data_IF_977232881713
#
_entry.id   IF_977232881713
#
_cell.length_a   1.000
_cell.length_b   1.000
_cell.length_c   1.000
_cell.angle_alpha   90.00
_cell.angle_beta   90.00
_cell.angle_gamma   90.00
#
_symmetry.space_group_name_H-M   'P 1'
#
loop_
_entity.id
_entity.type
_entity.pdbx_description
1 polymer ?
#
# COMPACT_ATOMS: atom_id res chain seq x y z
N UNK A 1 1.45 -16.10 -11.96
CA UNK A 1 2.21 -16.29 -10.19
C UNK A 1 1.58 -16.99 -9.25
N UNK A 2 0.46 -17.54 -9.60
CA UNK A 2 -0.84 -17.86 -8.42
C UNK A 2 -0.83 -19.56 -8.75
N UNK A 3 -0.72 -19.76 -10.19
CA UNK A 3 -0.73 -21.38 -10.17
C UNK A 3 0.54 -22.18 -10.63
N UNK A 4 1.70 -21.80 -10.50
CA UNK A 4 2.73 -22.47 -10.32
C UNK A 4 3.07 -22.46 -8.57
N UNK A 5 2.55 -21.46 -7.55
CA UNK A 5 2.58 -21.44 -6.22
C UNK A 5 1.54 -22.59 -5.75
N UNK A 6 0.40 -22.66 -6.37
CA UNK A 6 -0.65 -23.22 -6.05
C UNK A 6 -0.08 -24.92 -6.12
N UNK A 7 0.28 -25.08 -7.34
CA UNK A 7 0.97 -26.82 -7.63
C UNK A 7 2.21 -26.65 -6.25
N UNK A 8 3.17 -25.70 -6.19
CA UNK A 8 4.87 -25.88 -5.23
C UNK A 8 4.16 -25.80 -3.68
N UNK A 9 3.06 -25.26 -3.31
CA UNK A 9 3.04 -25.61 -2.06
C UNK A 9 1.17 -26.51 -1.69
N UNK A 10 1.08 -27.32 -2.73
CA UNK A 10 0.11 -28.53 -2.65
C UNK A 10 -1.47 -27.88 -1.74
N UNK A 11 -1.53 -26.45 -2.39
CA UNK A 11 -2.81 -25.71 -1.27
C UNK A 11 -3.41 -24.72 -1.91
N UNK A 12 -4.23 -24.01 -2.25
CA UNK A 12 -5.47 -22.73 -2.54
C UNK A 12 -4.16 -21.81 -2.22
N UNK A 13 -3.68 -20.87 -3.34
CA UNK A 13 -3.15 -19.92 -3.64
C UNK A 13 -3.90 -18.73 -4.65
N UNK A 14 -4.70 -17.79 -3.61
CA UNK A 14 -5.38 -16.48 -4.72
C UNK A 14 -5.18 -15.55 -3.99
N UNK A 15 -5.08 -14.60 -5.77
CA UNK A 15 -5.07 -13.12 -5.57
C UNK A 15 -5.89 -12.36 -4.76
N UNK A 16 -6.01 -11.76 -3.97
CA UNK A 16 -7.10 -10.68 -3.43
C UNK A 16 -6.71 -9.46 -4.09
N UNK A 17 -7.73 -8.89 -5.02
CA UNK A 17 -7.96 -7.82 -5.65
C UNK A 17 -7.95 -6.55 -4.31
N UNK A 18 -7.44 -5.46 -4.45
CA UNK A 18 -7.53 -4.16 -4.28
C UNK A 18 -7.27 -4.53 -2.73
N UNK A 19 -6.42 -4.54 -1.89
CA UNK A 19 -6.21 -5.01 -0.66
C UNK A 19 -4.86 -3.36 -0.56
N UNK A 20 -5.15 -2.47 -0.44
CA UNK A 20 -5.16 -0.75 -0.67
C UNK A 20 -4.69 -0.11 0.62
N UNK A 21 -3.20 -0.47 1.10
CA UNK A 21 -2.39 0.53 2.35
C UNK A 21 -1.19 0.42 1.50
N UNK A 22 -0.25 1.41 1.13
CA UNK A 22 1.06 1.45 1.48
C UNK A 22 1.29 2.98 2.48
N UNK A 23 1.67 2.56 3.95
CA UNK A 23 2.11 3.32 4.39
C UNK A 23 3.52 4.45 4.44
N UNK A 24 3.77 3.82 3.31
CA UNK A 24 5.25 4.84 2.54
C UNK A 24 5.77 5.01 1.25
N UNK A 25 7.15 5.92 1.15
CA UNK A 25 7.54 6.19 0.05
C UNK A 25 8.69 5.01 -0.44
N UNK A 26 8.77 4.83 -1.71
CA UNK A 26 7.63 5.18 -2.86
C UNK A 26 6.48 4.37 -2.66
N UNK A 27 5.55 4.91 -3.00
CA UNK A 27 4.17 4.37 -3.09
C UNK A 27 4.12 2.98 -4.39
N UNK A 28 4.09 2.11 -3.23
CA UNK A 28 3.99 0.17 -3.64
C UNK A 28 2.48 0.24 -4.40
N UNK A 29 2.25 -0.41 -5.44
CA UNK A 29 1.58 -1.28 -6.11
C UNK A 29 1.77 -2.56 -5.12
N UNK A 30 0.13 -2.49 -4.65
CA UNK A 30 0.49 -3.92 -3.96
C UNK A 30 -0.59 -4.80 -4.59
N UNK A 31 -0.69 -6.16 -4.08
CA UNK A 31 -1.20 -7.68 -4.30
C UNK A 31 -0.89 -7.85 -3.27
N UNK A 32 -2.40 -8.69 -2.48
CA UNK A 32 -2.27 -9.40 -1.46
C UNK A 32 -2.62 -11.07 -2.41
N UNK A 33 -1.80 -12.08 -2.03
CA UNK A 33 -1.69 -13.52 -1.88
C UNK A 33 -2.28 -14.15 -0.98
N UNK A 34 -3.34 -15.06 -0.91
CA UNK A 34 -3.70 -15.77 0.66
C UNK A 34 -3.32 -17.28 -0.03
N UNK A 35 -3.04 -17.61 1.32
CA UNK A 35 -2.24 -18.98 0.88
C UNK A 35 -3.11 -20.04 2.16
N UNK A 36 -4.10 -20.57 1.66
CA UNK A 36 -4.94 -20.56 2.71
C UNK A 36 -5.90 -19.49 3.04
N UNK A 37 -5.85 -19.26 4.16
CA UNK A 37 -6.38 -18.21 4.80
C UNK A 37 -5.34 -17.03 5.15
N UNK A 38 -4.19 -17.34 5.09
CA UNK A 38 -3.11 -16.51 5.44
C UNK A 38 -2.49 -15.41 4.67
N UNK A 39 -2.63 -13.89 5.02
CA UNK A 39 -2.34 -13.04 3.50
C UNK A 39 -0.98 -12.62 3.89
N UNK A 40 -0.62 -12.49 2.19
CA UNK A 40 0.61 -12.29 1.80
C UNK A 40 1.12 -10.82 1.32
N UNK A 41 0.98 -9.97 1.56
CA UNK A 41 0.88 -8.63 0.80
C UNK A 41 2.11 -8.08 0.01
N UNK A 42 2.46 -8.62 -1.14
CA UNK A 42 3.46 -8.20 -2.71
C UNK A 42 3.05 -6.32 -2.60
N UNK A 43 4.51 -5.71 -2.20
CA UNK A 43 4.25 -4.12 -2.91
C UNK A 43 5.58 -4.15 -3.54
N UNK A 44 4.97 -2.93 -5.07
CA UNK A 44 6.24 -3.25 -6.05
C UNK A 44 5.97 -1.28 -6.20
N UNK A 45 6.96 -1.14 -6.20
CA UNK A 45 7.78 0.24 -6.05
C UNK A 45 6.91 1.47 -7.73
N UNK A 46 5.69 2.15 -7.57
CA UNK A 46 5.36 2.86 -8.85
C UNK A 46 6.38 3.70 -9.34
N UNK A 47 7.59 4.18 -8.80
CA UNK A 47 8.68 4.81 -8.79
C UNK A 47 10.08 4.30 -9.20
N UNK A 48 11.01 4.65 -9.73
CA UNK A 48 12.10 3.98 -9.94
C UNK A 48 12.58 3.85 -8.54
N UNK A 49 13.68 3.02 -7.92
CA UNK A 49 14.55 3.22 -6.83
C UNK A 49 15.31 4.14 -6.79
N UNK A 50 15.50 4.39 -5.27
CA UNK A 50 16.38 5.59 -5.18
C UNK A 50 17.39 4.60 -4.29
N UNK A 51 18.72 5.21 -3.83
CA UNK A 51 19.70 4.40 -3.15
C UNK A 51 19.61 3.94 -2.09
N UNK A 52 18.46 4.52 -1.18
CA UNK A 52 18.12 4.42 0.17
C UNK A 52 16.82 3.52 0.33
N UNK A 53 16.17 3.28 -0.68
CA UNK A 53 14.44 2.81 -0.86
C UNK A 53 14.79 1.30 -0.08
N UNK A 54 15.53 0.58 -0.59
CA UNK A 54 15.41 -0.79 0.06
C UNK A 54 15.88 -0.95 1.64
N UNK A 55 16.48 -0.29 2.15
CA UNK A 55 16.50 -0.16 3.56
C UNK A 55 15.48 0.29 4.08
N UNK A 56 15.04 1.22 3.35
CA UNK A 56 13.71 2.26 3.97
C UNK A 56 12.02 1.29 4.50
N UNK A 57 12.28 0.30 2.76
CA UNK A 57 11.38 -0.68 2.90
C UNK A 57 11.60 -2.04 3.95
N UNK A 58 12.79 -1.75 5.01
CA UNK A 58 13.02 -2.71 5.83
C UNK A 58 12.97 -2.59 7.05
N UNK A 59 12.33 -0.91 7.83
CA UNK A 59 11.63 -0.57 8.65
C UNK A 59 11.23 -1.84 9.68
N UNK A 60 11.72 -1.68 11.14
CA UNK A 60 11.68 -2.65 12.37
C UNK A 60 11.85 -3.50 11.96
N UNK A 61 13.36 -3.88 11.59
CA UNK A 61 13.41 -5.74 10.99
C UNK A 61 13.83 -6.58 11.93
N UNK A 62 13.79 -6.42 12.66
CA UNK A 62 14.52 -7.17 13.83
C UNK A 62 16.15 -7.60 13.68
N UNK A 63 16.23 -8.87 13.21
CA UNK A 63 17.24 -9.80 12.33
C UNK A 63 16.78 -9.81 11.08
N UNK A 64 18.44 -8.85 10.09
CA UNK A 64 18.05 -8.96 8.69
C UNK A 64 18.86 -9.71 8.03
N UNK A 65 19.08 -10.74 7.25
CA UNK A 65 20.09 -11.65 6.49
C UNK A 65 20.16 -11.04 4.94
N UNK A 66 21.20 -11.42 4.45
CA UNK A 66 21.16 -11.56 2.98
C UNK A 66 20.54 -12.41 2.59
N UNK A 67 19.80 -12.17 0.95
CA UNK A 67 19.24 -13.08 0.53
C UNK A 67 19.53 -12.87 -1.28
N UNK A 68 20.88 -13.53 -1.67
CA UNK A 68 21.61 -13.40 -2.69
C UNK A 68 20.62 -14.09 -3.80
N UNK A 69 19.99 -14.83 -3.57
CA UNK A 69 19.06 -15.84 -4.58
C UNK A 69 18.10 -14.47 -5.50
N UNK A 70 17.84 -13.48 -4.69
CA UNK A 70 16.70 -12.43 -5.30
C UNK A 70 18.13 -11.21 -5.59
N UNK A 71 19.17 -11.52 -5.61
CA UNK A 71 20.10 -10.11 -6.10
C UNK A 71 20.74 -9.63 -4.70
N UNK A 72 22.04 -9.26 -4.84
CA UNK A 72 23.20 -8.48 -4.20
C UNK A 72 22.31 -7.72 -3.02
N UNK A 73 21.78 -6.91 -3.25
CA UNK A 73 21.03 -5.95 -2.21
C UNK A 73 19.47 -6.42 -1.40
N UNK A 74 19.20 -8.34 -1.50
CA UNK A 74 17.98 -8.22 -1.20
C UNK A 74 18.44 -8.72 -0.20
N UNK A 75 17.28 -8.82 1.05
CA UNK A 75 17.25 -8.74 2.17
C UNK A 75 16.30 -9.70 2.70
N UNK A 76 16.17 -10.34 3.71
CA UNK A 76 14.83 -10.79 4.47
C UNK A 76 14.60 -10.51 5.77
N UNK A 77 14.27 -10.27 6.63
CA UNK A 77 14.06 -10.07 7.98
C UNK A 77 12.64 -11.09 8.59
N UNK A 78 12.39 -10.58 10.01
CA UNK A 78 11.19 -11.25 10.44
C UNK A 78 10.00 -11.33 10.35
N UNK A 79 9.67 -9.95 9.13
CA UNK A 79 8.31 -9.13 8.83
C UNK A 79 8.40 -9.29 7.34
N UNK A 80 9.30 -9.26 6.34
CA UNK A 80 9.38 -8.80 5.16
C UNK A 80 10.37 -9.61 4.74
N UNK A 81 10.22 -9.65 2.99
CA UNK A 81 11.52 -9.60 2.16
C UNK A 81 11.30 -8.33 1.28
N UNK A 82 12.93 -7.62 1.22
CA UNK A 82 12.95 -6.99 0.33
C UNK A 82 13.89 -6.67 -1.01
N UNK A 83 13.68 -6.65 -1.87
CA UNK A 83 14.71 -7.00 -3.15
C UNK A 83 14.47 -5.78 -4.28
N UNK A 84 15.59 -6.12 -5.02
CA UNK A 84 15.07 -5.06 -6.68
C UNK A 84 14.96 -5.83 -7.67
N UNK A 85 13.79 -5.42 -8.46
CA UNK A 85 13.51 -6.02 -9.91
C UNK A 85 13.82 -4.98 -11.14
N UNK A 86 14.73 -5.36 -11.65
CA UNK A 86 14.58 -3.85 -12.79
C UNK A 86 15.45 -2.61 -11.74
N UNK A 87 14.76 -1.53 -12.41
CA UNK A 87 14.35 -0.23 -11.68
C UNK A 87 13.26 -0.01 -11.07
N UNK A 88 13.18 -1.49 -10.07
CA UNK A 88 11.73 -1.33 -8.89
C UNK A 88 11.92 -1.65 -7.46
N UNK A 89 12.07 -1.34 -6.43
CA UNK A 89 11.51 -2.15 -5.32
C UNK A 89 10.79 -3.00 -5.09
N UNK A 90 10.83 -4.19 -4.77
CA UNK A 90 9.38 -5.21 -4.11
C UNK A 90 10.07 -5.56 -2.63
N UNK A 91 8.69 -5.49 -2.27
CA UNK A 91 8.58 -6.16 -0.65
C UNK A 91 7.63 -6.95 -0.92
N UNK A 92 7.55 -8.18 0.37
CA UNK A 92 6.84 -9.09 0.36
C UNK A 92 6.15 -9.25 2.22
N UNK A 93 5.27 -9.23 2.09
CA UNK A 93 5.24 -8.78 3.83
C UNK A 93 4.20 -9.80 4.40
N UNK A 94 3.88 -10.97 5.14
CA UNK A 94 3.13 -11.69 5.75
C UNK A 94 2.10 -11.15 7.40
N UNK A 95 1.20 -11.12 6.86
CA UNK A 95 0.69 -10.52 8.26
C UNK A 95 0.54 -11.15 9.59
N UNK A 96 1.56 -12.31 10.24
CA UNK A 96 2.20 -12.95 11.22
C UNK A 96 3.81 -12.68 11.08
N UNK A 97 4.15 -12.60 10.25
CA UNK A 97 5.64 -12.19 9.28
C UNK A 97 6.18 -13.85 9.12
N UNK A 98 7.20 -14.08 9.01
CA UNK A 98 8.45 -15.12 8.41
C UNK A 98 8.87 -15.34 9.31
N UNK A 99 9.07 -16.76 9.55
CA UNK A 99 9.81 -17.77 10.29
C UNK A 99 9.19 -17.72 11.97
N UNK A 100 7.93 -17.11 11.86
CA UNK A 100 7.12 -17.14 13.11
C UNK A 100 5.79 -18.62 13.08
N UNK A 101 5.62 -18.86 14.22
CA UNK A 101 4.46 -19.36 14.36
C UNK A 101 3.48 -19.78 13.12
N UNK A 102 3.81 -20.58 12.23
CA UNK A 102 2.87 -20.83 11.35
C UNK A 102 0.91 -20.43 11.35
N UNK A 103 0.58 -20.36 12.60
CA UNK A 103 -0.68 -20.89 12.67
C UNK A 103 -1.11 -18.91 12.31
N UNK A 104 -0.27 -18.31 12.24
CA UNK A 104 -0.33 -16.86 12.04
C UNK A 104 0.55 -16.37 10.79
N UNK A 105 1.75 -16.20 11.17
CA UNK A 105 2.55 -16.58 10.02
C UNK A 105 3.33 -17.02 8.84
N UNK A 106 4.12 -17.07 7.92
CA UNK A 106 4.47 -18.19 6.89
C UNK A 106 5.97 -18.95 7.43
N UNK A 107 6.16 -19.85 6.95
CA UNK A 107 7.97 -20.41 6.71
C UNK A 107 8.83 -19.14 5.67
N UNK A 108 9.71 -19.46 5.90
CA UNK A 108 10.24 -18.59 5.01
C UNK A 108 11.21 -19.50 3.67
N UNK A 109 10.96 -20.46 3.31
CA UNK A 109 11.27 -21.01 2.32
C UNK A 109 9.47 -21.26 1.45
N UNK A 110 8.44 -20.84 1.98
CA UNK A 110 7.37 -19.90 1.50
C UNK A 110 7.30 -18.69 1.11
N UNK A 111 7.79 -17.89 1.60
CA UNK A 111 8.44 -16.51 2.05
C UNK A 111 9.36 -16.50 0.44
N UNK A 112 10.33 -16.95 0.10
CA UNK A 112 11.41 -16.39 -0.93
C UNK A 112 11.02 -17.67 -1.86
N UNK A 113 10.11 -18.63 -2.21
CA UNK A 113 9.10 -18.95 -3.57
C UNK A 113 8.30 -17.73 -3.83
N UNK A 114 7.03 -17.26 -3.06
CA UNK A 114 7.11 -16.08 -3.09
C UNK A 114 7.28 -14.71 -3.76
N UNK A 115 8.89 -14.42 -3.54
CA UNK A 115 9.39 -13.65 -3.58
C UNK A 115 9.95 -13.70 -5.18
N UNK A 116 10.47 -14.47 -5.55
CA UNK A 116 10.98 -15.06 -6.92
C UNK A 116 9.70 -15.14 -8.17
N UNK A 117 8.68 -15.79 -7.44
CA UNK A 117 7.42 -16.04 -8.18
C UNK A 117 7.06 -13.97 -8.36
N UNK A 118 7.39 -13.71 -7.23
CA UNK A 118 7.04 -11.89 -7.69
C UNK A 118 8.04 -11.11 -8.76
N UNK A 119 9.25 -11.39 -8.57
CA UNK A 119 10.72 -11.26 -9.69
C UNK A 119 10.08 -11.39 -10.75
N UNK A 120 9.55 -12.34 -10.98
CA UNK A 120 9.27 -13.46 -12.46
C UNK A 120 7.90 -12.15 -12.33
N UNK A 121 7.10 -11.58 -12.38
CA UNK A 121 5.70 -11.69 -12.93
C UNK A 121 6.34 -10.14 -12.72
N UNK A 122 6.94 -9.53 -12.16
CA UNK A 122 6.68 -7.59 -11.76
C UNK A 122 7.01 -7.00 -13.17
N UNK A 123 8.14 -7.83 -14.12
CA UNK A 123 8.41 -6.97 -15.57
C UNK A 123 7.39 -6.95 -16.42
N UNK A 124 6.05 -7.88 -16.03
CA UNK A 124 5.23 -8.73 -17.01
C UNK A 124 3.77 -7.46 -16.90
N UNK A 125 3.91 -7.12 -15.31
CA UNK A 125 2.72 -6.31 -14.88
C UNK A 125 2.88 -4.92 -14.35
N UNK A 126 3.75 -4.58 -14.37
CA UNK A 126 3.60 -3.04 -13.93
C UNK A 126 3.26 -2.32 -14.55
N UNK A 127 2.65 -1.15 -13.68
CA UNK A 127 1.49 -0.10 -14.32
C UNK A 127 2.33 1.00 -14.73
N UNK A 128 2.27 2.17 -15.97
CA UNK A 128 2.55 3.15 -16.01
C UNK A 128 2.42 3.80 -14.52
N UNK A 129 3.59 4.99 -14.40
CA UNK A 129 3.41 5.71 -13.56
C UNK A 129 2.32 7.06 -13.49
N UNK A 130 2.38 7.08 -14.71
CA UNK A 130 1.30 8.28 -15.22
C UNK A 130 0.08 7.72 -16.08
N UNK A 131 -0.75 8.04 -15.13
CA UNK A 131 -2.00 7.64 -16.41
C UNK A 131 -3.34 8.49 -15.38
N UNK A 132 -3.80 9.07 -15.93
CA UNK A 132 -4.84 10.03 -15.24
C UNK A 132 -6.10 10.29 -15.87
N UNK A 133 -7.20 10.47 -14.79
CA UNK A 133 -8.51 9.97 -15.63
C UNK A 133 -8.85 11.91 -15.02
N UNK A 134 -9.89 12.72 -15.54
CA UNK A 134 -10.43 13.78 -15.34
C UNK A 134 -11.28 13.89 -14.01
N UNK A 135 -11.24 12.89 -13.31
CA UNK A 135 -11.82 12.87 -12.12
C UNK A 135 -11.13 13.31 -10.97
N UNK A 136 -9.96 13.09 -10.99
CA UNK A 136 -8.72 12.91 -9.89
C UNK A 136 -8.20 14.54 -10.03
N UNK A 137 -8.93 15.23 -11.57
CA UNK A 137 -8.02 16.28 -11.64
C UNK A 137 -8.21 17.78 -10.67
N UNK A 138 -9.67 17.65 -9.80
CA UNK A 138 -10.15 18.34 -9.20
C UNK A 138 -9.28 18.32 -7.39
N UNK A 139 -8.34 17.23 -7.26
CA UNK A 139 -7.44 17.31 -6.03
C UNK A 139 -5.88 17.65 -6.45
N UNK A 140 -5.77 17.76 -7.87
CA UNK A 140 -4.48 17.90 -8.34
C UNK A 140 -3.34 19.10 -7.53
N UNK A 141 -4.13 20.51 -7.76
CA UNK A 141 -3.57 21.62 -7.28
C UNK A 141 -3.05 21.06 -5.94
N UNK A 142 -4.04 20.86 -5.24
CA UNK A 142 -3.83 20.73 -3.48
C UNK A 142 -2.84 19.59 -3.20
N UNK A 143 -3.03 18.56 -3.82
CA UNK A 143 -2.21 17.69 -4.04
C UNK A 143 -0.59 18.02 -4.25
N UNK A 144 -0.55 18.35 -5.26
CA UNK A 144 0.67 19.12 -5.61
C UNK A 144 1.53 20.53 -4.75
N UNK A 145 0.67 20.92 -4.01
CA UNK A 145 1.23 21.97 -3.40
C UNK A 145 1.61 21.13 -1.78
N UNK A 146 0.75 20.08 -1.59
CA UNK A 146 1.56 19.68 -0.30
C UNK A 146 2.63 18.63 -0.46
N UNK A 147 3.25 17.97 -1.73
CA UNK A 147 4.68 17.27 -2.48
C UNK A 147 5.44 18.70 -2.32
N UNK A 148 4.88 19.77 -2.88
CA UNK A 148 5.84 21.15 -3.09
C UNK A 148 7.18 20.90 -4.07
N UNK A 149 6.50 19.68 -4.98
CA UNK A 149 7.42 19.61 -5.85
C UNK A 149 6.46 19.03 -7.29
N UNK A 150 7.43 19.14 -8.38
CA UNK A 150 6.39 18.38 -9.57
C UNK A 150 6.30 16.72 -8.65
N UNK A 151 4.60 17.12 -9.64
CA UNK A 151 4.22 15.18 -9.35
C UNK A 151 5.01 14.09 -10.21
N UNK A 152 5.90 13.32 -9.80
CA UNK A 152 6.18 12.01 -10.58
C UNK A 152 5.65 11.11 -11.01
N UNK A 153 4.60 10.37 -9.78
CA UNK A 153 3.56 9.41 -9.76
C UNK A 153 2.58 10.37 -9.90
N UNK A 154 1.40 9.97 -11.02
CA UNK A 154 0.24 10.57 -11.06
C UNK A 154 -0.28 9.45 -11.62
N UNK A 155 -1.62 8.70 -10.49
CA UNK A 155 -2.36 7.35 -11.19
C UNK A 155 -3.71 7.79 -10.69
N UNK A 156 -4.37 8.03 -11.44
CA UNK A 156 -5.79 7.92 -11.28
C UNK A 156 -6.73 6.90 -11.88
N UNK A 157 -7.34 5.72 -11.32
CA UNK A 157 -8.34 4.50 -12.10
C UNK A 157 -9.30 4.48 -11.13
N UNK A 158 -10.42 3.66 -11.61
CA UNK A 158 -11.12 3.05 -11.12
C UNK A 158 -11.28 1.88 -10.74
N UNK A 159 -11.56 0.87 -9.79
CA UNK A 159 -11.88 -0.64 -9.66
C UNK A 159 -13.35 -1.04 -9.09
N UNK A 160 -14.18 -1.91 -9.78
CA UNK A 160 -15.35 -2.25 -9.59
C UNK A 160 -16.32 -0.73 -9.11
N UNK A 161 -16.12 0.36 -9.33
CA UNK A 161 -16.48 1.92 -9.68
C UNK A 161 -16.27 2.66 -8.33
N UNK A 162 -14.84 2.04 -7.82
CA UNK A 162 -14.47 2.82 -6.70
C UNK A 162 -13.20 3.48 -7.05
N UNK A 163 -13.34 4.95 -6.65
CA UNK A 163 -11.95 5.19 -7.37
C UNK A 163 -10.67 5.54 -6.52
N UNK A 164 -9.41 5.96 -7.40
CA UNK A 164 -8.41 6.11 -6.50
C UNK A 164 -7.65 7.01 -7.07
N UNK A 165 -6.90 8.10 -6.94
CA UNK A 165 -6.18 8.79 -6.90
C UNK A 165 -4.76 8.92 -6.22
N UNK A 166 -3.93 9.06 -6.50
CA UNK A 166 -2.25 8.92 -6.11
C UNK A 166 -1.58 10.07 -6.64
N UNK A 167 -0.97 10.80 -6.14
CA UNK A 167 0.32 11.76 -6.09
C UNK A 167 1.35 11.56 -5.55
N UNK A 168 2.88 11.31 -6.12
CA UNK A 168 3.81 11.64 -5.72
C UNK A 168 4.84 11.81 -6.31
N UNK A 169 5.84 11.59 -5.26
CA UNK A 169 7.35 11.86 -5.89
C UNK A 169 8.12 11.04 -5.07
N UNK A 170 9.71 11.04 -4.67
CA UNK A 170 10.36 10.12 -3.81
C UNK A 170 10.29 10.89 -2.69
N UNK A 171 9.65 11.94 -2.26
CA UNK A 171 9.86 12.87 -0.86
C UNK A 171 8.29 12.59 0.30
N UNK A 172 6.90 12.65 -1.13
CA UNK A 172 5.89 13.24 -0.44
C UNK A 172 4.77 12.00 -1.83
N UNK A 173 3.54 11.14 -0.85
CA UNK A 173 2.81 10.47 -1.53
C UNK A 173 1.54 11.38 -1.04
N UNK A 174 0.85 11.36 -2.11
CA UNK A 174 -1.10 11.86 -1.49
C UNK A 174 -1.91 10.67 -1.99
N UNK A 175 -2.68 10.13 -1.24
CA UNK A 175 -3.60 8.90 -1.89
C UNK A 175 -5.05 9.31 -1.29
N UNK A 176 -6.02 8.72 -2.39
CA UNK A 176 -7.29 9.16 -2.06
C UNK A 176 -8.03 7.75 -2.60
N UNK A 177 -8.27 6.92 -1.75
CA UNK A 177 -8.78 5.34 -1.89
C UNK A 177 -10.34 5.17 -1.82
N UNK A 178 -11.22 5.00 -2.11
CA UNK A 178 -12.79 4.71 -2.09
C UNK A 178 -12.59 3.28 -2.25
N UNK A 179 -13.40 2.83 -1.71
CA UNK A 179 -13.47 1.36 -1.56
C UNK A 179 -15.25 0.65 -0.78
N UNK A 180 -15.65 -0.08 -1.83
CA UNK A 180 -17.19 -0.80 -0.80
C UNK A 180 -16.90 -1.42 -0.36
N UNK A 181 -18.66 -1.35 0.42
CA UNK A 181 -18.85 -3.14 1.13
C UNK A 181 -17.93 -3.26 2.07
N UNK A 182 -17.10 -2.41 3.19
CA UNK A 182 -16.06 -2.83 4.08
C UNK A 182 -17.28 -2.89 5.41
N UNK A 183 -16.65 -4.07 6.07
CA UNK A 183 -17.65 -5.11 7.25
C UNK A 183 -16.86 -4.05 8.14
N UNK A 184 -15.80 -3.62 8.03
CA UNK A 184 -14.60 -2.84 8.99
C UNK A 184 -13.88 -1.89 8.21
N UNK A 185 -13.56 -1.01 9.12
CA UNK A 185 -12.69 0.05 9.09
C UNK A 185 -11.37 -0.55 9.64
N UNK A 186 -10.20 -0.43 8.97
CA UNK A 186 -9.20 -1.34 9.61
C UNK A 186 -8.25 -0.05 10.95
N UNK A 187 -9.28 0.62 11.54
CA UNK A 187 -8.94 1.43 12.79
C UNK A 187 -9.69 0.72 14.24
N UNK A 188 -10.41 -0.18 14.14
CA UNK A 188 -11.11 -0.45 15.63
C UNK A 188 -9.99 -1.45 16.39
N UNK A 189 -8.89 -1.52 17.07
CA UNK A 189 -8.03 -2.08 17.41
C UNK A 189 -6.79 -0.92 18.00
N UNK A 190 -7.06 0.30 18.28
CA UNK A 190 -6.26 1.16 19.03
C UNK A 190 -7.07 1.16 20.68
N UNK A 191 -6.12 1.68 21.04
CA UNK A 191 -6.12 2.00 23.05
C UNK A 191 -5.23 3.07 23.31
N UNK A 192 -6.80 4.18 23.80
CA UNK A 192 -7.89 4.61 24.02
C UNK A 192 -7.86 4.41 22.19
N UNK A 193 -9.26 3.84 21.85
CA UNK A 193 -10.03 3.51 21.05
C UNK A 193 -10.51 5.18 20.22
N UNK A 194 -9.96 5.23 19.03
CA UNK A 194 -10.48 6.66 18.01
C UNK A 194 -12.11 6.26 18.45
N UNK A 195 -12.73 7.77 18.50
CA UNK A 195 -14.40 7.35 18.95
C UNK A 195 -15.02 7.43 17.65
N UNK A 196 -15.92 6.64 17.78
CA UNK A 196 -16.70 6.11 16.74
C UNK A 196 -17.63 7.51 16.30
N UNK A 197 -17.33 7.63 14.90
CA UNK A 197 -18.84 8.47 14.06
C UNK A 197 -19.80 7.54 13.66
N UNK A 198 -21.22 7.39 14.17
CA UNK A 198 -22.09 6.69 14.37
C UNK A 198 -22.39 6.29 12.65
N UNK A 199 -22.72 5.32 12.66
CA UNK A 199 -23.26 4.75 11.26
C UNK A 199 -24.07 5.88 10.45
N UNK A 200 -23.82 6.45 9.30
CA UNK A 200 -24.56 7.72 9.06
C UNK A 200 -23.96 8.97 9.06
N UNK A 201 -22.86 8.86 10.08
CA UNK A 201 -22.52 10.19 10.04
C UNK A 201 -20.44 10.09 9.53
N UNK A 202 -20.25 11.48 9.36
CA UNK A 202 -18.90 11.84 8.84
C UNK A 202 -17.63 11.37 9.65
N UNK A 203 -16.53 10.82 9.68
CA UNK A 203 -15.63 10.29 10.85
C UNK A 203 -14.29 9.18 10.14
N UNK A 204 -12.85 9.41 10.53
CA UNK A 204 -12.07 9.40 11.48
C UNK A 204 -10.82 10.07 11.07
N UNK A 205 -9.59 10.98 11.56
CA UNK A 205 -8.37 11.26 11.34
C UNK A 205 -7.53 10.77 12.12
N UNK A 206 -6.40 10.10 11.54
CA UNK A 206 -5.22 9.43 12.61
C UNK A 206 -3.89 10.76 12.03
N UNK A 207 -3.44 11.62 13.02
CA UNK A 207 -2.24 12.58 13.15
C UNK A 207 -0.77 11.76 12.97
N UNK A 208 -0.42 10.60 13.40
CA UNK A 208 0.64 10.06 13.52
C UNK A 208 0.77 9.54 11.97
N UNK A 209 -0.31 8.83 11.55
CA UNK A 209 0.03 8.63 10.11
C UNK A 209 -0.17 9.67 8.89
N UNK A 210 -0.26 10.32 9.12
CA UNK A 210 -1.23 11.49 8.41
C UNK A 210 -2.10 11.01 7.13
N UNK A 211 -3.16 10.22 8.26
CA UNK A 211 -4.46 9.51 7.38
C UNK A 211 -5.72 10.02 8.08
N UNK A 212 -6.69 10.24 6.86
CA UNK A 212 -7.96 10.48 6.81
C UNK A 212 -8.87 9.50 6.11
N UNK A 213 -9.99 8.72 7.13
CA UNK A 213 -10.34 8.12 6.63
C UNK A 213 -12.11 8.78 7.11
N UNK A 214 -12.91 8.41 5.54
CA UNK A 214 -14.62 8.75 6.07
C UNK A 214 -15.30 7.95 6.02
N UNK A 215 -16.46 7.96 6.35
CA UNK A 215 -17.60 6.81 6.01
C UNK A 215 -18.97 7.60 5.40
N UNK A 216 -19.19 6.96 4.41
CA UNK A 216 -20.95 7.67 4.35
C UNK A 216 -21.11 6.16 3.87
N UNK A 217 -22.54 5.24 4.51
CA UNK A 217 -23.07 4.48 4.34
C UNK A 217 -22.13 3.19 4.42
N UNK A 218 -22.33 2.53 3.11
CA UNK A 218 -21.46 1.40 2.45
C UNK A 218 -20.22 1.97 2.17
N UNK A 219 -19.71 3.56 1.53
CA UNK A 219 -19.09 3.63 1.01
C UNK A 219 -17.58 4.27 2.35
N UNK A 220 -16.41 3.87 2.20
CA UNK A 220 -15.35 4.41 2.74
C UNK A 220 -14.05 5.36 2.00
N UNK A 221 -13.70 5.83 2.61
CA UNK A 221 -12.38 6.49 0.99
C UNK A 221 -11.40 6.85 2.86
N UNK A 222 -10.12 7.07 1.97
CA UNK A 222 -9.14 6.46 2.83
C UNK A 222 -8.42 7.38 1.66
N UNK A 223 -8.01 8.32 2.74
CA UNK A 223 -6.86 10.26 2.19
C UNK A 223 -5.97 9.69 2.73
N UNK A 224 -4.57 9.42 2.25
CA UNK A 224 -3.41 9.35 2.67
C UNK A 224 -2.37 10.18 2.30
N UNK A 225 -1.64 10.57 3.23
CA UNK A 225 -0.67 12.06 2.86
C UNK A 225 0.86 11.54 3.97
N UNK A 226 1.52 11.17 2.94
CA UNK A 226 3.06 10.55 3.80
C UNK A 226 4.11 11.40 3.03
N UNK A 227 5.07 11.91 4.23
CA UNK A 227 6.44 12.19 3.88
C UNK A 227 7.98 11.84 4.29
N UNK A 228 8.65 11.81 2.97
CA UNK A 228 10.38 11.08 3.87
C UNK A 228 11.09 12.43 3.76
N UNK A 229 11.71 12.81 4.52
CA UNK A 229 11.45 12.22 6.04
C UNK A 229 10.13 13.04 6.66
N UNK A 230 9.94 12.01 7.76
CA UNK A 230 8.76 12.15 8.38
C UNK A 230 8.05 13.53 9.10
N UNK A 231 6.61 14.19 8.29
CA UNK A 231 6.72 15.41 8.62
C UNK A 231 5.22 15.35 8.93
N UNK A 232 4.59 16.34 10.83
CA UNK A 232 3.37 16.42 10.76
C UNK A 232 2.63 16.69 9.42
N UNK A 233 1.19 16.06 9.51
CA UNK A 233 0.08 16.20 8.38
C UNK A 233 -1.15 16.25 9.20
N UNK A 234 -1.40 17.53 9.19
CA UNK A 234 -2.50 18.35 9.79
C UNK A 234 -3.76 17.68 8.84
N UNK A 235 -4.98 17.77 9.99
CA UNK A 235 -6.06 17.39 9.29
C UNK A 235 -6.57 18.50 8.83
N UNK A 236 -6.64 19.79 8.85
CA UNK A 236 -6.73 20.99 7.57
C UNK A 236 -5.87 20.72 5.97
N UNK A 237 -4.78 19.38 6.32
CA UNK A 237 -4.19 19.28 5.33
C UNK A 237 -5.12 18.21 4.28
N UNK A 238 -5.34 17.00 5.16
CA UNK A 238 -5.90 15.79 4.79
C UNK A 238 -7.36 16.51 4.63
N UNK A 239 -8.20 17.66 4.81
CA UNK A 239 -9.68 17.65 4.46
C UNK A 239 -9.43 18.57 3.22
N UNK A 240 -8.53 19.41 3.13
CA UNK A 240 -8.05 20.25 1.83
C UNK A 240 -7.40 19.31 0.27
N UNK A 241 -7.10 18.08 0.85
CA UNK A 241 -6.67 17.21 -0.11
C UNK A 241 -7.74 16.98 -1.24
N UNK A 242 -9.34 16.63 0.12
CA UNK A 242 -10.23 15.96 -0.08
C UNK A 242 -11.68 16.34 -0.57
N UNK A 243 -11.51 17.35 -0.11
CA UNK A 243 -12.67 18.64 -0.19
C UNK A 243 -12.89 18.56 -2.00
N UNK A 244 -12.34 18.76 -2.81
CA UNK A 244 -12.77 19.14 -3.72
C UNK A 244 -13.20 17.62 -4.91
N UNK A 245 -12.98 16.51 -4.01
CA UNK A 245 -13.61 15.12 -4.58
C UNK A 245 -14.61 14.64 -3.87
N UNK A 246 -15.42 15.88 -2.41
CA UNK A 246 -16.54 14.75 -1.60
C UNK A 246 -17.95 14.58 -2.52
N UNK A 247 -17.85 15.54 -3.41
CA UNK A 247 -19.24 15.74 -4.32
C UNK A 247 -19.37 14.69 -5.26
N UNK A 248 -17.79 13.65 -5.31
CA UNK A 248 -18.11 12.70 -6.13
C UNK A 248 -18.16 10.84 -5.14
N UNK A 249 -17.70 10.82 -3.94
CA UNK A 249 -18.16 9.95 -3.35
C UNK A 249 -19.29 9.93 -2.01
N UNK A 250 -19.95 11.02 -2.41
CA UNK A 250 -21.51 10.73 -1.91
C UNK A 250 -22.75 10.61 -2.65
N UNK A 251 -22.22 10.23 -3.85
CA UNK A 251 -23.74 9.71 -4.91
C UNK A 251 -23.93 8.32 -4.41
#
# INVERSE_FOLDING_TARGET
MTRPLTTKFRGPVTAKPNAWNDGGLPALDLCTLLLGDLPVTIGVSALPIQPDTLSRLVENPGAVEPLPELGPEATVSESRIVFRVADRAVRISPAGGIDRDPADGIEKARAIAIALAARDAVPRTLRPARQADETCQLSTSAAERFIRLQVQLRRDYRVKGALTCIWGTYDATVSIVEAFDQPTIPEAQRVPPPRFAPIGQPGYYIPEAGELVFRQGRRVVRVTALTNPPREVTLATLTNLVDPMLPLFLR
#
